data_IF_287376743928
#
_entry.id   IF_287376743928
#
_cell.length_a   1.000
_cell.length_b   1.000
_cell.length_c   1.000
_cell.angle_alpha   90.00
_cell.angle_beta   90.00
_cell.angle_gamma   90.00
#
_symmetry.space_group_name_H-M   'P 1'
#
loop_
_entity.id
_entity.type
_entity.pdbx_description
1 polymer ?
#
# COMPACT_ATOMS: atom_id res chain seq x y z
N UNK A 1 39.33 56.56 -45.05
CA UNK A 1 39.40 55.69 -46.67
C UNK A 1 39.66 54.99 -46.14
N UNK A 2 38.76 53.57 -47.26
CA UNK A 2 38.75 52.16 -46.92
C UNK A 2 40.07 51.71 -47.26
N UNK A 3 40.22 50.51 -46.70
CA UNK A 3 40.45 48.76 -47.29
C UNK A 3 40.60 47.70 -46.29
N UNK A 4 40.66 46.69 -46.26
CA UNK A 4 39.63 45.44 -46.07
C UNK A 4 41.31 44.27 -45.89
N UNK A 5 41.68 43.87 -44.99
CA UNK A 5 41.96 42.85 -44.93
C UNK A 5 43.53 42.00 -45.70
N UNK A 6 44.01 40.94 -44.86
CA UNK A 6 44.91 39.57 -45.17
C UNK A 6 46.27 39.23 -44.21
N UNK A 7 45.71 38.66 -43.28
CA UNK A 7 46.37 37.17 -42.94
C UNK A 7 46.54 36.54 -41.48
N UNK A 8 46.94 35.87 -41.13
CA UNK A 8 46.40 34.04 -41.30
C UNK A 8 45.97 33.11 -39.83
N UNK A 9 45.49 32.19 -40.34
CA UNK A 9 45.42 31.26 -39.55
C UNK A 9 46.69 30.98 -38.41
N UNK A 10 46.68 30.25 -37.52
CA UNK A 10 47.43 29.01 -36.61
C UNK A 10 47.42 29.30 -35.02
N UNK A 11 46.63 28.62 -33.73
CA UNK A 11 46.86 27.72 -33.87
C UNK A 11 45.81 27.40 -32.41
N UNK A 12 44.95 26.57 -32.10
CA UNK A 12 44.41 25.73 -31.20
C UNK A 12 45.20 25.07 -30.44
N UNK A 13 45.41 25.52 -29.00
CA UNK A 13 45.49 24.41 -28.01
C UNK A 13 44.25 24.91 -26.97
N UNK A 14 43.57 23.65 -26.73
CA UNK A 14 42.48 23.41 -25.66
C UNK A 14 43.14 23.02 -24.42
N UNK A 15 42.96 23.88 -23.68
CA UNK A 15 42.91 23.41 -22.01
C UNK A 15 41.68 22.25 -21.84
N UNK A 16 42.37 21.28 -20.68
CA UNK A 16 41.12 20.38 -20.44
C UNK A 16 40.42 21.11 -19.20
N UNK A 17 38.95 21.15 -19.48
CA UNK A 17 38.00 21.67 -18.44
C UNK A 17 37.48 20.16 -17.32
N UNK A 18 38.43 20.44 -16.30
CA UNK A 18 37.79 19.25 -15.23
C UNK A 18 36.26 18.92 -14.91
N UNK A 19 35.63 18.52 -15.92
CA UNK A 19 34.40 18.07 -15.31
C UNK A 19 34.21 16.98 -14.11
N UNK A 20 33.89 17.48 -12.75
CA UNK A 20 33.61 16.79 -11.36
C UNK A 20 31.89 15.94 -11.56
N UNK A 21 32.22 14.92 -12.18
CA UNK A 21 31.09 13.99 -12.60
C UNK A 21 30.83 13.16 -11.22
N UNK A 22 30.06 14.04 -10.34
CA UNK A 22 29.98 13.60 -8.67
C UNK A 22 28.74 12.68 -9.39
N UNK A 23 29.17 11.47 -9.69
CA UNK A 23 28.32 10.35 -9.49
C UNK A 23 27.46 9.89 -7.95
N UNK A 24 25.97 10.33 -8.08
CA UNK A 24 25.53 9.94 -6.70
C UNK A 24 25.43 8.65 -6.99
N UNK A 25 26.15 7.75 -5.84
CA UNK A 25 25.30 6.27 -5.44
C UNK A 25 24.64 6.51 -4.88
N UNK A 26 23.52 6.07 -5.87
CA UNK A 26 22.12 5.89 -5.35
C UNK A 26 22.34 4.66 -4.57
N UNK A 27 22.34 4.82 -3.02
CA UNK A 27 22.24 3.16 -2.26
C UNK A 27 20.76 2.71 -2.40
N UNK A 28 20.71 1.52 -2.89
CA UNK A 28 19.28 1.09 -2.49
C UNK A 28 18.89 0.60 -1.99
N UNK A 29 17.62 1.85 -1.57
CA UNK A 29 16.77 1.46 0.01
C UNK A 29 16.59 0.33 -0.26
N UNK A 30 16.09 -0.62 0.99
CA UNK A 30 15.28 -1.74 1.50
C UNK A 30 14.00 -1.59 0.84
N UNK A 31 13.19 -1.04 0.72
CA UNK A 31 12.31 -0.69 0.24
C UNK A 31 12.31 -1.35 -0.81
N UNK A 32 13.22 -0.72 -2.08
CA UNK A 32 13.45 -1.25 -3.50
C UNK A 32 13.87 -2.75 -3.81
N UNK A 33 14.23 -3.38 -2.37
CA UNK A 33 14.75 -4.96 -2.49
C UNK A 33 13.61 -6.03 -2.25
N UNK A 34 12.82 -5.06 -1.85
CA UNK A 34 11.53 -6.04 -1.45
C UNK A 34 10.39 -5.83 -2.96
N UNK A 35 10.33 -4.44 -3.11
CA UNK A 35 9.88 -4.16 -4.39
C UNK A 35 10.39 -5.31 -5.21
N UNK A 36 11.64 -5.35 -5.64
CA UNK A 36 12.50 -6.05 -6.67
C UNK A 36 11.77 -7.68 -6.35
N UNK A 37 11.40 -8.22 -5.03
CA UNK A 37 11.63 -9.35 -5.16
C UNK A 37 10.06 -9.79 -5.12
N UNK A 38 9.21 -9.04 -5.18
CA UNK A 38 7.61 -9.29 -5.54
C UNK A 38 7.56 -8.91 -6.58
N UNK A 39 8.05 -7.74 -6.92
CA UNK A 39 7.75 -7.88 -8.25
C UNK A 39 8.27 -8.81 -9.36
N UNK A 40 9.60 -9.65 -9.11
CA UNK A 40 9.94 -10.88 -9.45
C UNK A 40 9.14 -12.30 -9.76
N UNK A 41 8.46 -12.27 -8.27
CA UNK A 41 7.52 -13.39 -7.85
C UNK A 41 6.27 -12.93 -8.87
N UNK A 42 5.81 -11.81 -9.33
CA UNK A 42 4.85 -11.54 -9.88
C UNK A 42 4.78 -11.60 -11.61
N UNK A 43 6.45 -11.13 -12.05
CA UNK A 43 6.77 -11.16 -13.31
C UNK A 43 6.82 -12.51 -14.01
N UNK A 44 6.67 -13.94 -12.86
CA UNK A 44 6.73 -15.08 -13.51
C UNK A 44 4.87 -15.16 -14.40
N UNK A 45 4.71 -14.71 -15.60
CA UNK A 45 3.27 -14.94 -15.68
C UNK A 45 2.69 -15.39 -17.05
N UNK A 46 2.14 -16.72 -16.86
CA UNK A 46 1.49 -17.05 -18.63
C UNK A 46 0.12 -15.99 -19.06
N UNK A 47 0.36 -16.07 -20.55
CA UNK A 47 -0.52 -15.32 -21.90
C UNK A 47 -2.16 -14.46 -21.39
N UNK A 48 -2.38 -15.12 -20.14
CA UNK A 48 -3.81 -14.68 -19.63
C UNK A 48 -3.93 -13.51 -18.90
N UNK A 49 -2.48 -12.89 -18.76
CA UNK A 49 -2.26 -11.63 -18.29
C UNK A 49 -3.30 -10.03 -19.13
N UNK A 50 -3.83 -10.07 -20.24
CA UNK A 50 -4.10 -9.12 -20.48
C UNK A 50 -5.51 -8.35 -20.02
N UNK A 51 -6.39 -9.75 -19.95
CA UNK A 51 -7.77 -9.16 -19.51
C UNK A 51 -7.75 -8.89 -18.28
N UNK A 52 -6.43 -9.67 -17.68
CA UNK A 52 -6.74 -9.23 -15.99
C UNK A 52 -6.02 -7.31 -15.88
N UNK A 53 -5.16 -7.16 -16.46
CA UNK A 53 -4.63 -6.19 -16.45
C UNK A 53 -6.22 -4.80 -16.69
N UNK A 54 -6.36 -5.21 -17.72
CA UNK A 54 -7.48 -4.42 -18.58
C UNK A 54 -8.97 -3.95 -17.08
N UNK A 55 -9.33 -5.27 -16.31
CA UNK A 55 -9.90 -5.59 -15.57
C UNK A 55 -9.43 -4.21 -14.23
N UNK A 56 -7.96 -3.97 -13.76
CA UNK A 56 -7.50 -3.31 -12.75
C UNK A 56 -7.45 -2.08 -13.48
N UNK A 57 -6.94 -1.53 -14.97
CA UNK A 57 -7.30 0.08 -15.70
C UNK A 57 -8.31 0.55 -15.60
N UNK A 58 -9.39 -0.29 -15.69
CA UNK A 58 -10.72 0.29 -16.12
C UNK A 58 -11.23 0.73 -14.72
N UNK A 59 -11.15 -0.17 -13.52
CA UNK A 59 -11.62 0.14 -12.26
C UNK A 59 -10.87 1.39 -11.43
N UNK A 60 -9.89 1.40 -11.50
CA UNK A 60 -9.54 2.32 -11.00
C UNK A 60 -9.66 4.18 -11.90
N UNK A 61 -9.91 3.61 -13.28
CA UNK A 61 -10.24 4.85 -14.38
C UNK A 61 -12.06 5.30 -13.59
N UNK A 62 -12.80 4.24 -13.57
CA UNK A 62 -13.86 4.07 -12.84
C UNK A 62 -13.95 4.96 -11.53
N UNK A 63 -13.09 4.61 -10.55
CA UNK A 63 -12.69 5.56 -9.09
C UNK A 63 -12.40 6.66 -9.25
N UNK A 64 -11.95 7.09 -10.75
CA UNK A 64 -10.99 8.69 -10.60
C UNK A 64 -12.04 9.54 -11.25
N UNK A 65 -12.98 8.91 -12.18
CA UNK A 65 -14.45 9.32 -12.55
C UNK A 65 -15.40 9.87 -11.74
N UNK A 66 -15.47 9.17 -10.47
CA UNK A 66 -16.56 9.34 -9.48
C UNK A 66 -17.45 8.24 -9.46
N UNK A 67 -17.57 7.41 -10.74
CA UNK A 67 -18.20 6.21 -10.91
C UNK A 67 -18.20 4.64 -10.54
N UNK A 68 -18.82 5.09 -9.51
CA UNK A 68 -18.29 4.19 -7.99
C UNK A 68 -19.62 2.87 -8.17
N UNK A 69 -20.71 2.67 -8.67
CA UNK A 69 -21.78 1.95 -9.02
C UNK A 69 -20.99 1.54 -9.97
N UNK A 70 -20.89 1.68 -11.23
CA UNK A 70 -19.66 1.06 -12.19
C UNK A 70 -18.83 0.47 -12.06
N UNK A 71 -17.74 0.91 -10.92
CA UNK A 71 -16.89 0.33 -10.00
C UNK A 71 -16.97 -1.22 -9.60
N UNK A 72 -18.40 -1.01 -8.93
CA UNK A 72 -18.81 -2.57 -8.40
C UNK A 72 -19.43 -3.01 -9.02
N UNK A 73 -19.12 -3.06 -10.22
CA UNK A 73 -19.84 -4.63 -11.48
C UNK A 73 -18.78 -5.31 -11.47
N UNK A 74 -17.40 -5.17 -11.37
CA UNK A 74 -16.11 -5.47 -11.19
C UNK A 74 -16.25 -6.54 -9.72
N UNK A 75 -17.09 -6.01 -8.66
CA UNK A 75 -16.57 -7.05 -7.29
C UNK A 75 -17.53 -8.28 -7.72
N UNK A 76 -16.45 -9.11 -7.42
CA UNK A 76 -17.62 -10.43 -6.85
C UNK A 76 -18.53 -10.51 -6.13
N UNK A 77 -19.77 -11.02 -6.27
CA UNK A 77 -21.16 -11.24 -5.56
C UNK A 77 -20.57 -11.23 -3.71
N UNK A 78 -19.60 -11.87 -3.33
CA UNK A 78 -19.36 -11.66 -1.78
C UNK A 78 -18.59 -10.54 -1.53
N UNK A 79 -17.93 -9.64 -1.99
CA UNK A 79 -17.53 -8.83 -1.71
C UNK A 79 -18.81 -7.51 -2.09
N UNK A 80 -19.33 -7.23 -2.75
CA UNK A 80 -20.76 -6.88 -2.96
C UNK A 80 -21.93 -6.83 -1.32
N UNK A 81 -21.75 -7.65 -0.87
CA UNK A 81 -22.26 -8.15 -0.03
C UNK A 81 -22.24 -6.98 1.70
N UNK A 82 -20.44 -6.13 1.34
CA UNK A 82 -20.30 -6.09 2.17
C UNK A 82 -19.52 -4.11 1.46
N UNK A 83 -20.08 -4.32 0.53
CA UNK A 83 -19.59 -2.63 -0.51
C UNK A 83 -20.81 -2.22 -1.23
N UNK A 84 -21.22 -0.64 -0.61
CA UNK A 84 -21.64 -0.27 -1.40
C UNK A 84 -21.10 1.07 -2.36
N UNK A 85 -21.72 1.29 -3.15
CA UNK A 85 -21.01 2.40 -4.12
C UNK A 85 -20.59 4.14 -2.97
N UNK A 86 -21.55 4.29 -2.11
CA UNK A 86 -21.19 4.92 -1.23
C UNK A 86 -19.89 4.51 -0.32
N UNK A 87 -19.67 3.29 -0.03
CA UNK A 87 -18.37 2.93 1.21
C UNK A 87 -17.67 3.24 0.72
N UNK A 88 -17.39 2.84 -0.89
CA UNK A 88 -16.29 2.64 -2.24
C UNK A 88 -15.74 4.17 -2.23
N UNK A 89 -16.71 5.32 -2.76
CA UNK A 89 -16.67 6.64 -2.48
C UNK A 89 -15.65 7.03 -1.44
N UNK A 90 -16.64 6.37 -0.16
CA UNK A 90 -15.92 7.35 0.86
C UNK A 90 -14.65 6.87 1.24
N UNK A 91 -13.94 5.70 0.76
CA UNK A 91 -12.88 5.01 1.04
C UNK A 91 -11.94 5.54 -0.06
N UNK A 92 -12.46 5.74 -1.03
CA UNK A 92 -11.59 6.11 -2.29
C UNK A 92 -11.13 7.65 -2.01
N UNK A 93 -12.15 8.54 -1.09
CA UNK A 93 -12.30 9.95 -0.90
C UNK A 93 -11.25 10.25 0.12
N UNK A 94 -11.73 9.50 1.26
CA UNK A 94 -10.39 9.41 2.34
C UNK A 94 -9.00 9.16 2.22
N UNK A 95 -8.67 8.06 1.01
CA UNK A 95 -7.42 8.04 0.26
C UNK A 95 -6.81 9.42 -0.36
N UNK A 96 -8.02 9.57 -1.18
CA UNK A 96 -7.34 11.01 -2.13
C UNK A 96 -7.07 11.87 -1.04
N UNK A 97 -7.52 12.55 0.00
CA UNK A 97 -7.21 13.53 1.26
C UNK A 97 -5.68 13.28 1.45
N UNK A 98 -4.99 12.11 1.47
CA UNK A 98 -4.01 11.59 1.80
C UNK A 98 -2.88 11.81 0.74
N UNK A 99 -3.14 11.35 -0.67
CA UNK A 99 -2.24 10.89 -1.54
C UNK A 99 -2.78 12.03 -2.83
N UNK A 100 -3.23 12.69 -2.99
CA UNK A 100 -4.00 13.64 -3.83
C UNK A 100 -4.63 12.82 -5.13
N UNK A 101 -5.32 13.17 -6.24
CA UNK A 101 -6.07 12.70 -7.16
C UNK A 101 -5.06 11.75 -7.46
N UNK A 102 -5.64 10.75 -8.60
CA UNK A 102 -5.19 9.76 -9.26
C UNK A 102 -4.63 10.76 -10.71
N UNK A 103 -3.40 10.48 -11.15
CA UNK A 103 -3.11 10.57 -12.30
C UNK A 103 -2.79 9.53 -13.42
N UNK A 104 -2.42 8.37 -12.76
CA UNK A 104 -2.31 7.50 -13.69
C UNK A 104 -1.98 6.36 -13.30
N UNK A 105 -2.82 5.04 -13.68
CA UNK A 105 -1.81 3.68 -13.51
C UNK A 105 -1.13 3.08 -13.75
N UNK A 106 0.07 3.31 -13.59
CA UNK A 106 1.49 3.52 -14.44
C UNK A 106 2.11 1.87 -14.59
N UNK A 107 1.68 1.05 -13.53
CA UNK A 107 2.19 -0.47 -13.67
C UNK A 107 1.69 -1.51 -13.42
N UNK A 108 1.12 -2.45 -14.31
CA UNK A 108 -0.26 -3.74 -13.52
C UNK A 108 0.92 -5.35 -13.98
N UNK A 109 1.48 -5.53 -12.85
CA UNK A 109 1.65 -7.14 -13.36
C UNK A 109 0.92 -7.78 -12.80
N UNK A 110 0.49 -8.30 -13.57
CA UNK A 110 -0.04 -9.95 -13.23
C UNK A 110 0.52 -10.88 -12.99
N UNK A 111 -0.55 -11.60 -11.76
CA UNK A 111 0.53 -13.03 -11.14
C UNK A 111 -0.73 -14.18 -11.16
N UNK A 112 -0.21 -15.48 -11.35
CA UNK A 112 -0.71 -16.37 -10.78
C UNK A 112 -0.70 -17.23 -9.71
N UNK A 113 -1.79 -17.23 -9.32
CA UNK A 113 -1.13 -18.35 -7.71
C UNK A 113 -2.66 -19.19 -8.15
N UNK A 114 -2.19 -20.67 -7.59
CA UNK A 114 -3.09 -21.84 -7.82
C UNK A 114 -4.88 -21.67 -7.30
N UNK A 115 -5.39 -21.77 -8.15
CA UNK A 115 -6.89 -21.12 -8.28
C UNK A 115 -7.66 -19.68 -8.19
N UNK A 116 -6.07 -18.90 -8.04
CA UNK A 116 -6.65 -17.18 -7.62
C UNK A 116 -5.63 -15.96 -8.65
N UNK A 117 -6.56 -15.32 -9.40
CA UNK A 117 -5.54 -14.26 -10.21
C UNK A 117 -5.28 -13.09 -9.08
N UNK A 118 -3.85 -12.91 -9.00
CA UNK A 118 -3.30 -11.24 -8.03
C UNK A 118 -2.88 -10.77 -8.78
N UNK A 119 -2.90 -9.40 -9.00
CA UNK A 119 -2.61 -7.81 -9.65
C UNK A 119 -1.67 -7.32 -8.82
N UNK A 120 -0.65 -7.11 -9.03
CA UNK A 120 0.40 -5.86 -8.64
C UNK A 120 0.28 -4.62 -9.54
N UNK A 121 -0.60 -3.89 -9.12
CA UNK A 121 -0.78 -2.23 -9.54
C UNK A 121 -0.47 -1.05 -9.00
N UNK A 122 0.70 0.01 -9.57
CA UNK A 122 1.20 0.70 -9.24
C UNK A 122 0.37 2.06 -9.45
N UNK A 123 -0.07 2.56 -9.22
CA UNK A 123 -0.06 3.78 -9.20
C UNK A 123 0.35 4.91 -8.51
N UNK A 124 0.12 6.06 -9.70
CA UNK A 124 0.87 7.67 -9.22
C UNK A 124 -0.81 8.46 -8.92
N UNK A 125 -0.22 9.10 -8.09
CA UNK A 125 -1.21 10.29 -7.25
C UNK A 125 -0.54 11.46 -7.32
N UNK A 126 -1.00 13.02 -7.25
CA UNK A 126 -0.27 14.21 -7.30
C UNK A 126 0.80 14.35 -6.13
N UNK A 127 0.35 13.64 -4.72
CA UNK A 127 1.69 13.66 -3.72
C UNK A 127 2.18 12.41 -3.50
N UNK A 128 1.78 11.40 -3.75
CA UNK A 128 2.31 9.88 -4.03
C UNK A 128 2.42 9.10 -4.86
N UNK A 129 3.52 7.81 -5.32
CA UNK A 129 3.00 6.62 -6.23
C UNK A 129 2.66 5.59 -4.89
N UNK A 130 1.46 4.59 -5.06
CA UNK A 130 1.17 3.37 -3.92
C UNK A 130 0.99 2.48 -5.19
N UNK A 131 1.37 1.28 -4.47
CA UNK A 131 0.87 -0.28 -5.19
C UNK A 131 -0.03 -0.49 -4.31
N UNK A 132 -0.94 -1.00 -5.32
CA UNK A 132 -2.20 -1.85 -5.09
C UNK A 132 -1.60 -3.46 -5.28
N UNK A 133 -2.66 -4.31 -4.23
CA UNK A 133 -2.95 -5.78 -4.70
C UNK A 133 -4.25 -5.90 -4.76
N UNK A 134 -4.89 -6.02 -6.09
CA UNK A 134 -6.22 -6.38 -6.69
C UNK A 134 -5.89 -8.41 -6.27
N UNK A 135 -6.98 -9.05 -5.74
CA UNK A 135 -7.31 -10.63 -6.16
C UNK A 135 -8.23 -10.55 -7.23
N UNK A 136 -8.34 -11.76 -7.84
CA UNK A 136 -9.25 -11.80 -8.86
C UNK A 136 -10.05 -13.37 -8.57
N UNK A 137 -11.31 -13.48 -9.10
CA UNK A 137 -11.71 -15.01 -8.64
C UNK A 137 -11.53 -15.43 -10.49
N UNK A 138 -11.75 -16.69 -10.52
CA UNK A 138 -11.67 -17.55 -11.73
C UNK A 138 -12.63 -16.79 -12.60
N UNK A 139 -13.76 -16.33 -12.58
CA UNK A 139 -14.51 -15.26 -13.15
C UNK A 139 -14.07 -13.76 -13.41
N UNK A 140 -12.67 -13.65 -13.10
CA UNK A 140 -12.22 -12.51 -12.67
C UNK A 140 -12.99 -11.09 -12.52
N UNK A 141 -13.55 -11.71 -11.30
CA UNK A 141 -14.40 -10.37 -10.46
C UNK A 141 -13.47 -10.34 -9.18
N UNK A 142 -13.38 -9.07 -8.59
CA UNK A 142 -12.34 -8.71 -7.68
C UNK A 142 -13.56 -9.40 -6.36
N UNK A 143 -12.05 -9.85 -5.67
CA UNK A 143 -12.64 -10.36 -4.45
C UNK A 143 -11.61 -9.74 -3.47
N UNK A 144 -10.83 -8.85 -3.42
CA UNK A 144 -10.43 -7.92 -2.21
C UNK A 144 -9.00 -6.99 -3.00
N UNK A 145 -9.09 -5.78 -3.16
CA UNK A 145 -8.22 -4.80 -3.42
C UNK A 145 -7.47 -4.69 -2.14
N UNK A 146 -6.09 -4.39 -2.11
CA UNK A 146 -5.63 -4.04 -0.75
C UNK A 146 -4.64 -2.82 -0.88
N UNK A 147 -4.01 -2.11 -0.33
CA UNK A 147 -2.58 -1.27 -0.38
C UNK A 147 -1.57 -2.58 -0.18
N UNK A 148 -0.84 -2.39 -0.70
CA UNK A 148 0.68 -2.69 -0.99
C UNK A 148 1.63 -1.69 -0.31
N UNK A 149 1.34 -1.42 1.28
CA UNK A 149 2.09 -0.31 1.70
C UNK A 149 3.12 -1.47 1.74
N UNK A 150 4.29 -1.05 1.19
CA UNK A 150 6.03 -1.58 0.92
C UNK A 150 6.75 -0.97 2.14
N UNK A 151 5.91 -0.91 3.29
CA UNK A 151 6.61 -0.51 4.50
C UNK A 151 7.00 -1.08 5.61
N UNK A 152 8.10 -0.96 6.13
CA UNK A 152 8.12 -1.65 7.56
C UNK A 152 7.11 -1.80 8.09
N UNK A 153 6.52 -2.84 8.55
CA UNK A 153 5.52 -3.84 9.03
C UNK A 153 5.39 -2.84 10.28
N UNK A 154 5.63 -1.94 11.29
CA UNK A 154 6.28 -1.18 12.15
C UNK A 154 4.91 0.06 11.68
N UNK A 155 5.28 0.52 10.74
CA UNK A 155 4.25 1.66 10.22
C UNK A 155 3.19 1.55 9.94
N UNK A 156 3.04 0.27 9.62
CA UNK A 156 1.34 -0.88 9.15
C UNK A 156 1.02 -0.58 10.74
N UNK A 157 1.45 -1.49 11.54
CA UNK A 157 0.82 -1.79 12.90
C UNK A 157 0.39 -0.58 13.77
N UNK A 158 1.48 0.94 13.50
CA UNK A 158 0.80 1.95 14.14
C UNK A 158 -0.49 2.41 13.62
N UNK A 159 -0.65 2.35 12.10
CA UNK A 159 -2.14 3.24 11.34
C UNK A 159 -2.59 1.82 11.61
N UNK A 160 -2.90 0.93 11.68
CA UNK A 160 -3.89 -0.42 12.14
C UNK A 160 -4.12 0.08 13.47
N UNK A 161 -3.56 0.56 14.87
CA UNK A 161 -4.11 1.21 15.89
C UNK A 161 -4.69 2.52 15.57
N UNK A 162 -3.79 3.38 15.36
CA UNK A 162 -4.72 4.75 15.17
C UNK A 162 -5.67 4.74 14.38
N UNK A 163 -6.04 3.95 13.88
CA UNK A 163 -7.23 3.29 13.15
C UNK A 163 -8.35 2.98 14.01
N UNK A 164 -8.02 2.24 14.83
CA UNK A 164 -8.60 1.69 16.21
C UNK A 164 -8.94 3.08 16.98
N UNK A 165 -8.33 3.80 17.32
CA UNK A 165 -8.56 4.91 18.37
C UNK A 165 -9.09 5.70 17.63
N UNK A 166 -8.84 6.23 16.60
CA UNK A 166 -9.72 7.25 15.49
C UNK A 166 -10.81 6.68 15.31
N UNK A 167 -11.76 5.58 15.57
CA UNK A 167 -13.07 4.60 14.89
C UNK A 167 -13.49 4.68 13.93
N UNK A 168 -11.83 4.75 13.12
CA UNK A 168 -11.71 4.44 11.64
C UNK A 168 -11.68 2.98 11.51
N UNK A 169 -13.06 2.01 12.05
CA UNK A 169 -13.11 0.54 11.85
C UNK A 169 -12.69 -0.17 10.40
N UNK A 170 -13.05 0.50 9.38
CA UNK A 170 -12.73 -0.11 7.93
C UNK A 170 -11.74 0.07 7.43
N UNK A 171 -11.16 1.04 7.92
CA UNK A 171 -9.91 1.52 7.73
C UNK A 171 -8.38 0.97 8.48
N UNK A 172 -8.77 0.42 9.21
CA UNK A 172 -8.03 -0.42 10.43
C UNK A 172 -8.55 -2.06 9.82
N UNK A 173 -9.51 -2.06 9.41
CA UNK A 173 -9.68 -3.40 8.82
C UNK A 173 -9.26 -3.92 7.03
N UNK A 174 -8.75 -2.73 6.69
CA UNK A 174 -8.04 -2.69 5.52
C UNK A 174 -6.41 -3.45 5.85
N UNK A 175 -5.96 -3.28 6.91
CA UNK A 175 -4.49 -4.22 6.98
C UNK A 175 -5.00 -5.64 7.33
N UNK A 176 -6.01 -6.15 7.57
CA UNK A 176 -5.95 -7.25 7.97
C UNK A 176 -5.88 -8.34 7.02
N UNK A 177 -5.18 -9.50 7.10
CA UNK A 177 -5.11 -10.52 5.82
C UNK A 177 -7.13 -11.16 5.00
N UNK A 178 -6.96 -11.71 4.15
CA UNK A 178 -8.41 -12.24 3.85
C UNK A 178 -9.36 -13.24 5.00
N UNK A 179 -8.59 -13.67 5.68
CA UNK A 179 -9.11 -14.84 6.68
C UNK A 179 -9.51 -14.17 7.68
N UNK A 180 -8.80 -13.19 8.35
CA UNK A 180 -9.06 -12.08 9.48
C UNK A 180 -10.43 -11.78 8.63
N UNK A 181 -10.69 -10.79 8.07
CA UNK A 181 -11.71 -10.00 7.12
C UNK A 181 -12.59 -10.49 7.48
N UNK A 182 -12.62 -11.96 7.14
CA UNK A 182 -14.30 -12.63 7.50
C UNK A 182 -14.52 -13.07 8.62
N UNK A 183 -13.57 -12.89 9.38
CA UNK A 183 -14.02 -12.83 10.98
C UNK A 183 -14.71 -11.47 11.48
N UNK A 184 -13.13 -10.52 11.52
CA UNK A 184 -13.14 -9.18 12.03
C UNK A 184 -14.45 -8.00 11.11
N UNK A 185 -15.37 -8.55 11.24
CA UNK A 185 -16.23 -6.92 10.62
C UNK A 185 -15.76 -5.72 11.44
N UNK A 186 -16.45 -4.33 10.51
CA UNK A 186 -15.80 -3.06 11.32
C UNK A 186 -16.62 -2.72 12.88
N UNK A 187 -17.57 -3.74 13.32
CA UNK A 187 -18.68 -3.52 14.47
C UNK A 187 -17.60 -4.53 15.03
N UNK A 188 -17.28 -5.08 14.66
CA UNK A 188 -16.83 -6.61 15.77
C UNK A 188 -15.10 -5.67 16.23
N UNK A 189 -14.56 -5.02 15.43
CA UNK A 189 -13.30 -4.57 15.45
C UNK A 189 -13.46 -3.02 16.49
N UNK A 190 -14.71 -2.27 16.37
CA UNK A 190 -15.38 -1.42 17.01
C UNK A 190 -15.46 -2.05 18.82
N UNK A 191 -16.46 -3.30 18.92
CA UNK A 191 -17.04 -4.07 20.27
C UNK A 191 -15.57 -4.59 20.82
N UNK A 192 -14.56 -4.97 20.29
CA UNK A 192 -13.34 -5.38 20.46
C UNK A 192 -12.08 -4.34 21.69
N UNK A 193 -12.31 -3.33 20.69
CA UNK A 193 -11.36 -1.90 21.14
C UNK A 193 -12.18 -1.04 22.09
N UNK A 194 -13.46 -0.97 21.90
CA UNK A 194 -13.91 -0.61 23.09
C UNK A 194 -14.20 -1.35 24.38
N UNK A 195 -14.18 -2.86 24.31
CA UNK A 195 -13.93 -3.53 25.30
C UNK A 195 -12.52 -3.63 26.32
N UNK A 196 -11.49 -2.99 25.25
CA UNK A 196 -10.00 -2.59 25.82
C UNK A 196 -10.24 -1.31 26.53
N UNK A 197 -11.07 -0.19 25.94
CA UNK A 197 -11.08 0.81 26.89
C UNK A 197 -11.90 1.01 28.04
N UNK A 198 -12.99 0.02 27.78
CA UNK A 198 -13.91 -0.04 29.33
C UNK A 198 -12.41 -0.92 30.59
N UNK A 199 -11.55 -1.52 29.73
CA UNK A 199 -10.62 -1.88 30.95
C UNK A 199 -9.35 -0.93 31.43
N UNK A 200 -9.09 0.00 30.17
CA UNK A 200 -7.77 0.41 30.17
C UNK A 200 -7.62 2.21 30.20
N UNK A 201 -9.11 2.46 30.23
CA UNK A 201 -9.32 3.65 29.94
C UNK A 201 -9.31 4.03 28.84
N UNK A 202 -9.25 5.74 28.31
CA UNK A 202 -9.43 6.50 26.97
C UNK A 202 -7.62 5.91 26.13
N UNK A 203 -7.57 5.72 25.25
CA UNK A 203 -6.35 5.90 24.55
C UNK A 203 -5.57 7.01 24.38
N UNK A 204 -4.42 7.17 24.97
CA UNK A 204 -3.59 7.98 24.96
C UNK A 204 -2.33 8.20 23.91
N UNK A 205 -1.67 7.43 23.86
CA UNK A 205 -0.54 7.24 22.72
C UNK A 205 0.09 5.98 22.28
N UNK A 206 0.65 5.62 21.46
CA UNK A 206 1.77 4.37 20.39
C UNK A 206 2.97 5.16 21.44
N UNK A 207 3.59 4.70 22.42
CA UNK A 207 4.79 4.92 23.25
C UNK A 207 5.82 4.07 22.84
N UNK A 208 6.06 3.32 22.03
CA UNK A 208 7.11 2.34 21.26
C UNK A 208 6.39 1.97 20.05
N UNK A 209 7.28 0.91 19.18
CA UNK A 209 6.92 0.52 18.03
C UNK A 209 8.30 -0.23 17.40
N UNK A 210 8.37 -1.83 17.67
CA UNK A 210 9.67 -2.69 17.60
C UNK A 210 9.32 -3.77 16.58
N UNK A 211 9.83 -4.12 15.48
CA UNK A 211 9.69 -5.32 14.94
C UNK A 211 10.53 -6.07 15.28
N UNK A 212 10.17 -7.27 15.79
CA UNK A 212 10.59 -8.53 16.23
C UNK A 212 10.70 -9.26 15.01
N UNK A 213 12.04 -9.65 14.97
CA UNK A 213 12.55 -10.55 13.48
C UNK A 213 12.08 -12.00 14.06
N UNK A 214 11.59 -12.54 13.66
CA UNK A 214 11.20 -13.75 13.50
C UNK A 214 11.85 -15.05 12.07
N UNK A 215 11.58 -16.40 12.10
CA UNK A 215 12.16 -16.64 10.98
C UNK A 215 11.60 -16.87 9.96
N UNK A 216 9.94 -17.15 10.27
CA UNK A 216 9.20 -17.12 9.25
C UNK A 216 7.60 -16.12 9.14
N UNK A 217 7.72 -14.94 9.80
CA UNK A 217 7.10 -14.03 9.98
C UNK A 217 7.59 -12.60 10.59
N UNK A 218 7.59 -12.09 10.07
CA UNK A 218 7.46 -10.46 10.97
C UNK A 218 6.38 -10.10 11.45
N UNK A 219 6.79 -9.95 13.01
CA UNK A 219 6.33 -9.47 14.31
C UNK A 219 6.33 -7.99 14.72
N UNK A 220 5.14 -7.17 14.90
CA UNK A 220 5.51 -5.74 16.08
C UNK A 220 4.95 -6.15 17.13
N UNK A 221 6.01 -5.25 17.92
CA UNK A 221 5.78 -5.02 19.41
C UNK A 221 4.72 -3.73 19.56
N UNK A 222 3.70 -3.08 19.87
CA UNK A 222 3.43 -1.60 20.27
C UNK A 222 3.08 -1.58 21.66
N UNK A 223 3.56 -0.81 22.49
CA UNK A 223 3.89 -0.55 23.59
C UNK A 223 2.62 0.87 23.12
N UNK A 224 1.47 0.48 24.14
CA UNK A 224 0.64 1.57 24.22
C UNK A 224 0.53 2.00 25.54
N UNK A 225 -0.17 3.19 25.77
CA UNK A 225 -0.29 3.87 26.69
C UNK A 225 -1.69 4.13 26.84
N UNK A 226 -2.27 3.89 27.67
CA UNK A 226 -4.27 4.19 27.93
C UNK A 226 -4.21 5.07 29.26
N UNK A 227 -5.17 5.83 30.19
CA UNK A 227 -5.67 6.33 30.66
C UNK A 227 -5.13 5.63 32.07
N UNK A 228 -5.34 4.97 32.16
CA UNK A 228 -5.36 3.93 33.86
C UNK A 228 -4.34 2.61 33.47
N UNK A 229 -3.90 2.27 32.19
CA UNK A 229 -3.19 1.15 32.17
C UNK A 229 -2.20 1.25 30.52
N UNK A 230 -0.93 0.76 30.94
CA UNK A 230 0.52 0.50 29.55
C UNK A 230 0.38 -0.68 29.33
N UNK A 231 0.50 -1.10 28.10
CA UNK A 231 0.06 -2.75 27.65
C UNK A 231 1.05 -2.56 26.34
N UNK A 232 0.91 -4.29 25.93
CA UNK A 232 2.07 -4.67 24.87
C UNK A 232 1.40 -5.30 23.52
N UNK A 233 0.44 -4.86 22.52
CA UNK A 233 -0.31 -5.35 21.28
C UNK A 233 1.01 -6.02 20.41
N UNK A 234 0.64 -7.08 20.00
CA UNK A 234 2.06 -7.94 18.95
C UNK A 234 1.17 -8.38 17.96
N UNK A 235 1.63 -7.65 16.89
CA UNK A 235 0.68 -7.75 16.01
C UNK A 235 1.75 -8.56 14.89
N UNK A 236 1.17 -9.87 14.28
CA UNK A 236 1.94 -10.44 13.22
C UNK A 236 1.25 -10.33 11.52
N UNK A 237 2.78 -10.15 11.06
CA UNK A 237 2.16 -10.38 9.35
C UNK A 237 2.98 -11.61 8.92
N UNK A 238 2.01 -11.54 7.48
CA UNK A 238 2.10 -12.91 6.41
C UNK A 238 3.32 -11.98 5.32
N UNK A 239 4.06 -12.72 4.37
CA UNK A 239 4.22 -12.22 3.45
C UNK A 239 4.53 -11.13 2.65
N UNK A 240 2.72 -10.77 2.55
CA UNK A 240 2.44 -9.66 1.61
C UNK A 240 2.24 -8.55 2.56
N UNK A 241 2.69 -8.87 4.03
CA UNK A 241 2.55 -7.72 4.90
C UNK A 241 1.07 -7.31 5.16
N UNK A 242 0.27 -8.39 5.36
CA UNK A 242 -0.87 -7.97 5.83
C UNK A 242 -0.77 -8.20 7.43
N UNK A 243 -1.91 -8.15 8.03
CA UNK A 243 -2.01 -8.66 9.31
C UNK A 243 -2.57 -9.74 9.95
N UNK A 244 -2.14 -11.29 10.16
CA UNK A 244 -2.90 -12.54 10.37
C UNK A 244 -3.28 -12.58 11.65
N UNK A 245 -2.59 -12.01 13.05
CA UNK A 245 -2.83 -11.88 14.40
C UNK A 245 -2.77 -10.56 14.77
N UNK A 246 -3.37 -10.48 16.12
CA UNK A 246 -3.07 -9.26 16.96
C UNK A 246 -3.68 -10.11 18.35
N UNK A 247 -2.67 -9.43 19.54
CA UNK A 247 -2.98 -9.72 20.88
C UNK A 247 -3.53 -9.02 21.55
N UNK A 248 -4.25 -9.25 22.65
CA UNK A 248 -5.06 -8.41 23.40
C UNK A 248 -3.81 -7.47 24.52
N UNK A 249 -3.58 -6.28 24.91
CA UNK A 249 -2.89 -5.71 25.28
C UNK A 249 -2.67 -5.98 26.63
N UNK A 250 -4.02 -6.58 27.58
CA UNK A 250 -4.53 -7.15 29.01
C UNK A 250 -3.72 -8.50 29.21
N UNK A 251 -3.00 -8.34 30.09
CA UNK A 251 -2.17 -9.63 30.30
C UNK A 251 -3.82 -10.65 31.62
#
# INVERSE_FOLDING_TARGET
MKIKLLLPLCALTTLPLLTSTAIATLIPNQASKNTMKIAQLFEQSSPQSTQVEAIAKKFFTLLAQGKYEQALQYFSPNLKEYATADQLQEIWQVHQKTVGRLIEVYRVIPSEFPGTYSVLITVRFEKSTQDFVMTLDKNQRITAINFLELGKVQVKARKFVTALAEGEYTFARSFLSAELKKIYQPELLKQRWQSVLTKTGAFEEIETVSAIKGTNYEAVELRIKFQNYSGTFLVLFNSLGQIIKVSSPLK
#
